data_IF_553547936110
#
_entry.id   IF_553547936110
#
_cell.length_a   1.000
_cell.length_b   1.000
_cell.length_c   1.000
_cell.angle_alpha   90.00
_cell.angle_beta   90.00
_cell.angle_gamma   90.00
#
_symmetry.space_group_name_H-M   'P 1'
#
loop_
_entity.id
_entity.type
_entity.pdbx_description
1 polymer ?
#
# COMPACT_ATOMS: atom_id res chain seq x y z
N UNK A 1 10.02 1.87 18.49
CA UNK A 1 10.74 2.42 17.66
C UNK A 1 10.82 4.13 18.60
N UNK A 2 9.62 4.38 19.67
CA UNK A 2 10.11 5.65 20.52
C UNK A 2 11.44 5.40 20.91
N UNK A 3 11.81 4.15 21.40
CA UNK A 3 12.94 3.83 22.72
C UNK A 3 14.08 3.68 21.43
N UNK A 4 14.40 3.53 20.24
CA UNK A 4 15.01 3.16 19.30
C UNK A 4 15.13 4.72 18.97
N UNK A 5 15.30 5.57 18.92
CA UNK A 5 15.88 6.68 18.34
C UNK A 5 15.52 7.37 17.24
N UNK A 6 14.16 6.94 16.37
CA UNK A 6 13.69 7.16 14.72
C UNK A 6 13.21 8.60 15.32
N UNK A 7 13.87 9.48 14.53
CA UNK A 7 13.86 11.02 14.40
C UNK A 7 11.91 11.26 13.72
N UNK A 8 11.29 10.73 13.00
CA UNK A 8 10.29 10.51 12.13
C UNK A 8 9.89 9.38 12.26
N UNK A 9 8.21 9.55 12.13
CA UNK A 9 7.63 8.60 11.63
C UNK A 9 6.05 8.71 11.10
N UNK A 10 5.71 8.64 10.59
CA UNK A 10 4.36 8.88 9.95
C UNK A 10 3.75 8.11 9.25
N UNK A 11 2.32 7.62 9.34
CA UNK A 11 1.40 6.09 9.10
C UNK A 11 0.23 6.94 9.64
N UNK A 12 -0.63 5.14 9.62
CA UNK A 12 -1.33 4.69 10.54
C UNK A 12 -0.96 4.09 12.05
N UNK A 13 -2.00 3.65 12.29
CA UNK A 13 -1.15 2.96 13.29
C UNK A 13 -1.78 3.48 15.25
N UNK A 14 -2.50 4.39 15.14
CA UNK A 14 -2.79 5.10 16.25
C UNK A 14 -3.61 4.33 17.36
N UNK A 15 -4.35 3.12 16.99
CA UNK A 15 -4.80 2.29 18.45
C UNK A 15 -3.94 1.59 18.81
N UNK A 16 -2.19 1.30 18.21
CA UNK A 16 -1.05 0.18 18.82
C UNK A 16 -0.23 2.09 19.92
N UNK A 17 -0.08 3.04 19.33
CA UNK A 17 0.48 3.98 19.24
C UNK A 17 0.04 4.93 20.33
N UNK A 18 -0.65 4.68 21.49
CA UNK A 18 -1.49 5.39 22.63
C UNK A 18 -0.01 6.09 23.41
N UNK A 19 -1.20 7.06 23.80
CA UNK A 19 -0.21 8.21 25.03
C UNK A 19 0.79 7.32 25.44
N UNK A 20 0.41 6.43 26.26
CA UNK A 20 1.50 5.09 27.18
C UNK A 20 2.57 5.01 25.96
N UNK A 21 2.58 4.73 25.48
CA UNK A 21 4.09 4.66 24.07
C UNK A 21 4.75 5.93 24.10
N UNK A 22 4.06 6.81 24.06
CA UNK A 22 5.12 8.37 24.39
C UNK A 22 5.62 8.39 25.65
N UNK A 23 4.71 7.81 27.17
CA UNK A 23 4.98 8.73 28.13
C UNK A 23 6.63 8.54 28.71
N UNK A 24 6.96 9.71 29.08
CA UNK A 24 8.20 10.44 29.35
C UNK A 24 9.03 10.59 28.08
N UNK A 25 9.01 10.61 26.81
CA UNK A 25 9.48 10.98 25.75
C UNK A 25 8.98 12.21 25.72
N UNK A 26 10.07 13.21 25.22
CA UNK A 26 10.23 14.23 24.23
C UNK A 26 9.42 14.48 22.81
N UNK A 27 8.72 13.34 22.34
CA UNK A 27 8.24 13.09 21.41
C UNK A 27 7.41 14.22 20.94
N UNK A 28 6.94 14.56 19.87
CA UNK A 28 5.62 15.34 18.78
C UNK A 28 5.03 14.36 18.30
N UNK A 29 3.56 14.12 18.64
CA UNK A 29 2.51 13.41 18.35
C UNK A 29 1.49 14.14 17.51
N UNK A 30 1.42 14.48 16.06
CA UNK A 30 0.38 14.82 15.15
C UNK A 30 -0.70 13.64 15.24
N UNK A 31 -2.03 14.12 15.19
CA UNK A 31 -3.21 13.17 14.94
C UNK A 31 -3.88 13.60 13.51
N UNK A 32 -3.59 14.62 13.05
CA UNK A 32 -4.22 14.37 11.93
C UNK A 32 -3.08 15.54 10.54
N UNK A 33 -3.16 15.76 9.22
CA UNK A 33 -2.79 16.44 8.66
C UNK A 33 -2.25 17.74 8.83
N UNK A 34 -3.62 18.43 9.47
CA UNK A 34 -3.19 20.08 10.03
C UNK A 34 -2.30 20.31 11.12
N UNK A 35 -1.92 19.01 12.25
CA UNK A 35 -1.17 19.04 13.11
C UNK A 35 0.15 18.43 12.17
N UNK A 36 0.24 17.89 11.64
CA UNK A 36 1.12 17.31 11.12
C UNK A 36 2.53 18.41 10.25
N UNK A 37 1.94 19.37 9.74
CA UNK A 37 3.67 20.06 9.34
C UNK A 37 4.49 20.84 10.32
N UNK A 38 3.04 21.50 11.10
CA UNK A 38 3.78 22.26 12.40
C UNK A 38 4.61 21.18 13.24
N UNK A 39 4.39 20.29 13.46
CA UNK A 39 5.36 18.67 14.42
C UNK A 39 6.56 18.98 13.87
N UNK A 40 6.58 18.97 12.48
CA UNK A 40 7.54 18.33 11.52
C UNK A 40 8.57 19.44 11.47
N UNK A 41 8.03 20.94 11.30
CA UNK A 41 9.16 22.01 11.88
C UNK A 41 9.86 21.63 12.97
N UNK A 42 9.86 20.98 13.71
CA UNK A 42 10.46 20.79 15.19
C UNK A 42 11.27 19.57 15.08
N UNK A 43 11.30 18.39 13.86
CA UNK A 43 11.81 16.80 14.04
C UNK A 43 13.16 17.01 14.09
N UNK A 44 13.82 18.09 14.13
CA UNK A 44 15.27 18.05 14.33
C UNK A 44 15.62 18.11 15.56
N UNK A 45 14.79 18.19 16.78
CA UNK A 45 14.73 18.97 18.28
C UNK A 45 13.97 18.16 18.90
N UNK A 46 12.84 17.34 18.04
CA UNK A 46 12.31 16.23 18.81
C UNK A 46 11.97 15.22 17.98
N UNK A 47 11.60 14.25 17.94
CA UNK A 47 11.35 12.99 17.67
C UNK A 47 9.93 13.51 17.04
N UNK A 48 9.32 12.90 15.87
CA UNK A 48 8.13 13.41 15.52
C UNK A 48 6.98 12.17 15.11
N UNK A 49 6.15 11.89 15.84
CA UNK A 49 5.06 10.92 15.03
C UNK A 49 3.82 11.72 14.72
N UNK A 50 3.49 11.08 13.35
CA UNK A 50 1.95 11.33 12.33
C UNK A 50 1.33 9.85 12.77
N UNK A 51 0.66 9.89 13.68
CA UNK A 51 -0.53 8.84 14.03
C UNK A 51 -1.51 9.51 12.91
N UNK A 52 -2.16 9.13 11.83
CA UNK A 52 -3.16 9.65 10.81
C UNK A 52 -4.39 9.03 10.95
N UNK A 53 -4.35 7.64 11.40
CA UNK A 53 -5.65 6.55 11.03
C UNK A 53 -5.48 5.47 12.31
N UNK A 54 -6.46 5.22 13.04
CA UNK A 54 -6.58 4.20 13.70
C UNK A 54 -5.54 2.52 13.14
N UNK A 55 -5.63 2.29 12.23
CA UNK A 55 -4.82 1.46 11.52
C UNK A 55 -4.32 1.55 10.35
N UNK A 56 -4.03 1.30 9.44
CA UNK A 56 -3.52 1.35 7.82
C UNK A 56 -4.29 2.74 7.69
N UNK A 57 -3.57 3.29 6.80
CA UNK A 57 -4.00 4.21 5.95
C UNK A 57 -5.50 3.97 4.86
N UNK A 58 -6.45 4.32 4.80
CA UNK A 58 -7.12 4.17 3.53
C UNK A 58 -6.54 4.08 1.98
N UNK A 59 -6.86 2.92 1.26
CA UNK A 59 -6.16 2.75 -0.06
C UNK A 59 -6.58 3.97 -0.37
N UNK A 60 -5.33 4.52 -1.77
CA UNK A 60 -5.73 5.46 -2.57
C UNK A 60 -6.72 5.92 -3.18
N UNK A 61 -7.38 4.58 -3.74
CA UNK A 61 -8.77 4.77 -4.04
C UNK A 61 -9.80 5.40 -3.43
N UNK A 62 -9.75 4.95 -2.21
CA UNK A 62 -11.04 5.26 -1.28
C UNK A 62 -10.48 7.03 -0.20
N UNK A 63 -9.34 7.30 -0.66
CA UNK A 63 -8.78 8.40 -0.20
C UNK A 63 -9.85 9.47 0.14
N UNK A 64 -10.58 10.69 0.62
CA UNK A 64 -10.68 11.93 0.75
C UNK A 64 -9.64 12.81 -0.16
N UNK A 65 -10.06 13.92 -0.93
CA UNK A 65 -9.24 14.45 -2.09
C UNK A 65 -8.30 15.46 -0.83
N UNK A 66 -8.59 15.96 0.66
CA UNK A 66 -8.25 16.51 1.31
C UNK A 66 -6.82 15.61 2.32
N UNK A 67 -7.47 14.71 2.44
CA UNK A 67 -5.88 13.60 3.36
C UNK A 67 -5.16 13.48 2.35
N UNK A 68 -3.82 13.59 2.82
CA UNK A 68 -2.66 13.11 2.34
C UNK A 68 -2.35 11.85 1.67
N UNK A 69 -1.38 11.76 0.41
CA UNK A 69 -1.30 10.67 -0.18
C UNK A 69 0.39 10.23 0.50
N UNK A 70 1.15 8.89 -0.31
CA UNK A 70 2.05 8.77 0.28
C UNK A 70 2.87 9.13 -0.54
N UNK A 71 2.49 10.10 -1.15
CA UNK A 71 3.79 10.92 -2.23
C UNK A 71 3.64 12.48 -1.14
N UNK A 72 2.40 12.92 -0.52
CA UNK A 72 2.54 14.45 0.16
C UNK A 72 3.06 13.84 1.48
N UNK A 73 3.28 12.74 2.43
CA UNK A 73 3.87 12.17 2.82
C UNK A 73 5.67 12.19 2.56
N UNK A 74 5.92 11.53 1.59
CA UNK A 74 7.24 11.54 1.19
C UNK A 74 7.64 12.95 1.29
N UNK A 75 7.02 13.76 0.24
CA UNK A 75 7.59 15.16 0.03
C UNK A 75 7.62 16.07 1.50
N UNK A 76 7.09 15.86 2.34
CA UNK A 76 7.21 16.37 3.96
C UNK A 76 8.22 15.63 4.71
N UNK A 77 8.84 14.51 4.85
CA UNK A 77 9.49 13.47 5.13
C UNK A 77 10.91 14.59 4.72
N UNK A 78 11.04 14.83 3.45
CA UNK A 78 11.84 14.95 2.55
C UNK A 78 12.50 16.21 2.97
N UNK A 79 11.64 17.38 2.45
CA UNK A 79 11.53 18.57 2.90
C UNK A 79 11.96 18.87 5.06
N UNK A 80 11.74 17.89 5.61
CA UNK A 80 12.31 17.98 7.17
C UNK A 80 13.46 17.79 7.51
N UNK A 81 14.20 16.43 6.74
CA UNK A 81 14.82 15.56 6.67
C UNK A 81 16.37 16.34 5.91
N UNK A 82 15.99 16.67 4.68
CA UNK A 82 17.41 17.48 3.08
C UNK A 82 18.66 17.98 4.28
N UNK A 83 18.06 19.01 5.19
CA UNK A 83 19.20 19.83 5.82
C UNK A 83 19.95 19.25 7.00
N UNK A 84 19.27 18.26 7.13
CA UNK A 84 20.33 17.28 8.34
C UNK A 84 21.33 17.40 8.31
N UNK A 85 22.55 17.92 9.21
CA UNK A 85 23.82 18.01 9.44
C UNK A 85 24.58 16.77 9.09
N UNK A 86 23.83 15.46 9.40
CA UNK A 86 24.61 14.04 9.45
C UNK A 86 23.95 13.25 8.52
N UNK A 87 23.12 13.79 7.26
CA UNK A 87 22.23 12.96 6.09
C UNK A 87 21.11 12.58 7.21
N UNK A 88 20.60 11.53 6.50
CA UNK A 88 19.57 10.87 6.95
C UNK A 88 19.05 9.61 6.24
N UNK A 89 18.37 8.43 6.65
CA UNK A 89 18.16 7.41 6.36
C UNK A 89 16.40 7.18 6.20
N UNK A 90 16.01 7.32 5.06
CA UNK A 90 13.80 7.25 4.81
C UNK A 90 14.11 6.36 4.43
N UNK A 91 12.94 5.25 4.96
CA UNK A 91 12.11 4.30 4.55
C UNK A 91 10.95 4.53 4.48
N UNK A 92 10.35 3.92 2.97
CA UNK A 92 9.12 4.64 2.62
C UNK A 92 8.27 3.70 2.46
N UNK A 93 7.39 3.12 2.28
CA UNK A 93 6.30 1.58 1.98
C UNK A 93 5.29 2.13 1.42
N UNK A 94 4.34 1.92 0.67
CA UNK A 94 3.12 1.58 0.02
C UNK A 94 2.84 0.16 0.91
N UNK A 95 2.11 0.34 1.91
CA UNK A 95 1.65 -1.22 2.14
C UNK A 95 0.39 -1.70 1.54
N UNK A 96 -0.45 -0.71 0.88
CA UNK A 96 -1.35 -0.99 0.42
C UNK A 96 -1.67 -1.74 -0.97
N UNK A 97 -0.03 -1.79 -1.69
CA UNK A 97 -0.22 -2.98 -2.53
C UNK A 97 -0.10 -4.67 -2.04
N UNK A 98 0.21 -4.41 -0.66
CA UNK A 98 -0.17 -6.15 -0.45
C UNK A 98 -1.58 -6.15 0.08
N UNK A 99 -1.66 -4.91 0.55
CA UNK A 99 -3.28 -5.46 1.80
C UNK A 99 -4.40 -5.65 0.97
N UNK A 100 -3.95 -5.01 -0.62
CA UNK A 100 -5.47 -4.75 -1.92
C UNK A 100 -5.13 -6.08 -2.52
N UNK A 101 -3.70 -6.75 -2.94
CA UNK A 101 -3.03 -8.19 -3.43
C UNK A 101 -3.81 -9.20 -2.43
N UNK A 102 -3.93 -9.55 -1.07
CA UNK A 102 -4.39 -10.45 -0.15
C UNK A 102 -5.89 -10.30 -0.66
N UNK A 103 -6.42 -8.88 -0.58
CA UNK A 103 -8.24 -9.03 -0.85
C UNK A 103 -8.44 -9.31 -2.57
N UNK A 104 -7.23 -9.55 -3.11
CA UNK A 104 -7.99 -9.59 -4.53
C UNK A 104 -8.32 -8.67 -5.14
N UNK A 105 -8.11 -7.85 -5.17
CA UNK A 105 -8.83 -6.32 -5.42
C UNK A 105 -8.07 -5.31 -6.12
N UNK A 106 -8.28 -5.34 -7.48
CA UNK A 106 -7.45 -5.32 -8.64
C UNK A 106 -7.82 -3.99 -8.82
N UNK A 107 -8.96 -3.44 -8.36
CA UNK A 107 -9.60 -1.92 -8.46
C UNK A 107 -8.32 -1.00 -7.32
N UNK A 108 -8.04 -1.50 -6.41
CA UNK A 108 -7.61 -0.85 -4.89
C UNK A 108 -6.09 -0.99 -5.26
N UNK A 109 -5.80 -2.56 -5.60
CA UNK A 109 -4.03 -2.57 -6.23
C UNK A 109 -3.48 -1.87 -7.27
N UNK A 110 -4.51 -1.96 -8.79
CA UNK A 110 -3.77 -0.50 -9.48
C UNK A 110 -3.74 0.78 -9.05
N UNK A 111 -4.80 1.22 -8.14
CA UNK A 111 -4.44 2.42 -7.93
C UNK A 111 -3.45 3.20 -6.91
N UNK A 112 -2.78 1.85 -5.88
CA UNK A 112 -2.02 1.30 -5.29
C UNK A 112 -0.71 1.74 -5.64
N UNK A 113 -0.53 0.94 -6.94
CA UNK A 113 0.73 0.98 -7.79
C UNK A 113 0.52 2.60 -8.29
N UNK A 114 -0.16 2.92 -8.80
CA UNK A 114 -0.19 4.13 -9.59
C UNK A 114 0.29 5.46 -8.04
N UNK A 115 -0.39 5.11 -7.49
CA UNK A 115 0.58 5.92 -6.23
C UNK A 115 1.90 5.57 -6.14
N UNK A 116 2.79 4.51 -5.49
CA UNK A 116 3.84 4.32 -5.78
C UNK A 116 4.53 4.58 -6.83
N UNK A 117 4.42 4.78 -8.26
CA UNK A 117 5.01 5.72 -8.86
C UNK A 117 4.82 6.94 -8.89
N UNK A 118 3.74 7.42 -8.36
CA UNK A 118 4.14 9.17 -8.42
C UNK A 118 4.96 9.50 -7.29
N UNK A 119 4.70 8.54 -6.33
CA UNK A 119 5.84 8.96 -5.53
C UNK A 119 7.60 8.54 -5.62
N UNK A 120 7.32 7.72 -6.36
CA UNK A 120 9.01 7.25 -7.11
C UNK A 120 9.27 8.47 -8.00
N UNK A 121 8.63 9.11 -9.04
CA UNK A 121 8.90 9.89 -9.43
C UNK A 121 9.34 11.56 -8.68
N UNK A 122 8.77 11.40 -7.62
CA UNK A 122 9.18 12.49 -6.61
C UNK A 122 10.57 12.28 -6.09
N UNK A 123 10.23 11.21 -5.67
CA UNK A 123 12.00 10.73 -5.54
C UNK A 123 13.19 10.51 -5.85
N UNK A 124 12.81 10.11 -7.35
CA UNK A 124 13.53 10.30 -8.63
C UNK A 124 14.14 12.14 -9.02
N UNK A 125 12.86 12.62 -8.49
CA UNK A 125 13.52 14.11 -9.06
C UNK A 125 14.41 14.55 -7.45
N UNK A 126 14.19 14.33 -6.66
CA UNK A 126 14.93 14.79 -5.12
C UNK A 126 16.26 14.04 -5.75
N UNK A 127 16.53 12.80 -6.32
CA UNK A 127 17.82 12.36 -6.46
C UNK A 127 18.61 13.19 -7.12
N UNK A 128 17.66 13.25 -8.63
CA UNK A 128 18.55 13.73 -10.02
C UNK A 128 19.53 15.15 -9.67
N UNK A 129 19.08 16.28 -8.52
CA UNK A 129 19.52 17.08 -8.24
C UNK A 129 20.66 16.98 -6.98
N UNK A 130 21.08 15.86 -6.90
CA UNK A 130 22.23 15.89 -5.91
C UNK A 130 23.18 14.59 -6.20
N UNK A 131 24.38 15.07 -5.68
CA UNK A 131 25.53 13.94 -5.58
C UNK A 131 25.53 13.31 -4.37
N UNK A 132 24.47 13.30 -3.24
CA UNK A 132 24.93 12.72 -1.72
C UNK A 132 23.90 11.94 -1.76
N UNK A 133 23.17 11.39 -2.87
CA UNK A 133 21.63 10.54 -2.29
C UNK A 133 22.07 9.46 -2.78
N UNK A 134 22.11 8.10 -2.37
CA UNK A 134 21.13 6.69 -3.23
C UNK A 134 19.60 6.78 -2.86
N UNK A 135 19.09 6.32 -3.66
CA UNK A 135 17.71 6.06 -3.68
C UNK A 135 17.96 4.51 -4.12
N UNK A 136 16.95 3.66 -3.27
CA UNK A 136 16.96 2.29 -3.69
C UNK A 136 15.36 1.93 -3.84
N UNK A 137 14.57 0.98 -4.74
CA UNK A 137 13.49 0.86 -4.48
C UNK A 137 13.25 -0.81 -5.01
N UNK A 138 12.82 -1.00 -4.16
CA UNK A 138 12.44 -2.80 -4.17
C UNK A 138 11.04 -3.01 -3.59
N UNK A 139 10.31 -4.32 -3.99
CA UNK A 139 9.54 -5.11 -2.79
C UNK A 139 10.33 -5.93 -2.16
N UNK A 140 9.65 -5.95 -0.97
CA UNK A 140 9.52 -7.14 0.09
C UNK A 140 9.74 -8.80 -0.40
N UNK A 141 8.21 -9.20 -0.87
CA UNK A 141 7.77 -10.21 -1.71
C UNK A 141 7.31 -10.01 -2.91
N UNK A 142 6.68 -10.83 -3.59
CA UNK A 142 5.22 -11.11 -4.20
C UNK A 142 4.21 -11.63 -3.35
N UNK A 143 2.94 -10.88 -3.65
CA UNK A 143 1.84 -11.22 -3.55
C UNK A 143 0.56 -11.90 -4.29
N UNK A 144 0.02 -12.54 -4.08
CA UNK A 144 -1.30 -13.52 -4.69
C UNK A 144 -1.30 -13.75 -6.00
N UNK A 145 -0.15 -13.41 -6.76
CA UNK A 145 0.59 -13.30 -8.39
C UNK A 145 -0.71 -12.85 -9.23
N UNK A 146 -1.27 -11.15 -9.04
CA UNK A 146 -1.84 -11.15 -10.47
C UNK A 146 -1.52 -10.90 -11.65
N UNK A 147 -2.18 -11.41 -12.62
CA UNK A 147 -2.25 -11.56 -13.68
C UNK A 147 -3.22 -11.02 -15.03
N UNK A 148 -3.33 -10.56 -16.10
CA UNK A 148 -3.70 -9.89 -17.08
C UNK A 148 -4.18 -11.19 -17.61
N UNK A 149 -5.60 -11.43 -17.93
CA UNK A 149 -6.28 -13.42 -18.15
C UNK A 149 -7.16 -12.11 -19.58
N UNK A 150 -7.36 -10.88 -20.12
CA UNK A 150 -8.19 -10.99 -21.01
C UNK A 150 -7.15 -10.63 -22.37
N UNK A 151 -7.54 -10.30 -23.10
CA UNK A 151 -7.09 -10.01 -24.38
C UNK A 151 -7.87 -9.35 -25.57
N UNK A 152 -7.54 -8.86 -26.71
CA UNK A 152 -8.20 -8.65 -27.70
C UNK A 152 -9.10 -7.32 -27.18
N UNK A 153 -10.30 -7.19 -27.77
CA UNK A 153 -11.34 -5.99 -27.59
C UNK A 153 -11.80 -6.10 -26.02
N UNK A 154 -12.03 -7.41 -25.87
CA UNK A 154 -12.40 -7.75 -24.26
C UNK A 154 -11.40 -7.40 -23.40
N UNK A 155 -10.56 -7.42 -23.78
CA UNK A 155 -9.14 -7.07 -23.04
C UNK A 155 -9.22 -4.98 -22.98
N UNK A 156 -9.68 -4.57 -23.81
CA UNK A 156 -9.38 -2.92 -23.65
C UNK A 156 -10.52 -2.75 -23.31
N UNK A 157 -11.45 -3.50 -23.41
CA UNK A 157 -13.20 -3.15 -22.43
C UNK A 157 -12.55 -3.45 -20.79
N UNK A 158 -12.39 -4.27 -20.61
CA UNK A 158 -11.66 -4.76 -19.39
C UNK A 158 -10.60 -3.61 -18.48
N UNK A 159 -9.35 -3.29 -19.39
CA UNK A 159 -8.30 -2.22 -18.97
C UNK A 159 -9.66 -0.83 -18.68
N UNK A 160 -10.18 -0.60 -19.63
CA UNK A 160 -11.39 0.64 -19.81
C UNK A 160 -12.03 0.62 -18.55
N UNK A 161 -12.64 0.02 -17.85
CA UNK A 161 -12.86 -0.75 -16.61
C UNK A 161 -12.85 -0.56 -15.86
N UNK A 162 -11.11 -1.32 -15.49
CA UNK A 162 -10.40 -1.32 -14.45
C UNK A 162 -9.81 0.32 -14.09
N UNK A 163 -9.21 0.79 -15.22
CA UNK A 163 -9.03 2.69 -15.10
C UNK A 163 -10.30 3.23 -14.27
N UNK A 164 -11.83 3.14 -14.94
CA UNK A 164 -12.80 3.99 -14.29
C UNK A 164 -13.33 3.42 -12.72
N UNK A 165 -12.66 2.43 -12.33
CA UNK A 165 -13.36 2.10 -10.97
C UNK A 165 -12.96 2.63 -10.13
N UNK A 166 -13.47 3.02 -9.48
CA UNK A 166 -13.81 4.31 -8.16
C UNK A 166 -13.70 3.81 -6.49
N UNK A 167 -13.53 2.78 -6.38
CA UNK A 167 -14.26 2.50 -4.77
C UNK A 167 -13.81 1.10 -4.64
N UNK A 168 -12.52 0.76 -3.47
CA UNK A 168 -12.37 -0.75 -2.94
C UNK A 168 -13.03 -1.33 -2.78
N UNK A 169 -12.61 -3.09 -2.26
CA UNK A 169 -13.47 -3.82 -1.50
C UNK A 169 -13.83 -3.72 0.04
N UNK A 170 -12.96 -2.53 0.38
CA UNK A 170 -13.41 -2.61 1.28
C UNK A 170 -14.11 -1.21 1.75
N UNK A 171 -14.59 -0.76 0.83
CA UNK A 171 -15.48 0.39 0.72
C UNK A 171 -16.61 -0.77 0.33
N UNK A 172 -16.86 -0.96 -0.10
CA UNK A 172 -17.89 -2.25 -0.42
C UNK A 172 -18.60 -3.01 0.88
N UNK A 173 -17.38 -3.52 1.29
CA UNK A 173 -17.83 -4.10 2.80
C UNK A 173 -18.23 -3.19 3.62
N UNK A 174 -17.40 -2.19 3.93
CA UNK A 174 -17.88 -0.81 5.02
C UNK A 174 -19.76 -0.65 4.19
N UNK A 175 -19.95 -0.30 3.24
CA UNK A 175 -21.38 0.10 2.78
C UNK A 175 -22.21 -1.04 3.08
N UNK A 176 -22.11 -1.92 2.84
CA UNK A 176 -22.46 -3.84 3.46
C UNK A 176 -23.43 -3.62 4.57
N UNK A 177 -22.17 -3.02 5.71
CA UNK A 177 -22.14 -3.46 7.18
C UNK A 177 -22.69 -2.35 7.29
N UNK A 178 -22.99 -1.35 6.88
CA UNK A 178 -24.08 -0.42 7.27
C UNK A 178 -25.48 -0.79 7.26
N UNK A 179 -25.80 -1.61 6.26
CA UNK A 179 -27.16 -1.74 6.00
C UNK A 179 -27.93 -3.05 7.11
N UNK A 180 -28.33 -2.90 7.40
CA UNK A 180 -29.83 -3.63 8.38
C UNK A 180 -29.40 -5.42 7.72
N UNK A 181 -29.11 -6.18 8.82
CA UNK A 181 -28.96 -7.53 8.78
C UNK A 181 -29.47 -8.60 7.97
N UNK A 182 -30.89 -7.92 7.69
CA UNK A 182 -31.79 -8.50 6.22
C UNK A 182 -31.65 -8.26 5.01
N UNK A 183 -30.66 -6.74 4.79
CA UNK A 183 -30.60 -6.15 3.61
C UNK A 183 -29.25 -6.74 3.16
N UNK A 184 -28.25 -7.12 3.83
CA UNK A 184 -27.05 -7.44 3.80
C UNK A 184 -27.38 -8.84 2.71
N UNK A 185 -27.69 -9.06 1.33
CA UNK A 185 -27.75 -10.02 0.36
C UNK A 185 -26.59 -9.77 -0.76
N UNK A 186 -26.59 -11.14 -1.35
CA UNK A 186 -26.05 -11.20 -2.30
C UNK A 186 -26.37 -9.87 -3.83
N UNK A 187 -27.64 -9.65 -3.56
CA UNK A 187 -28.06 -8.59 -4.78
C UNK A 187 -27.95 -7.33 -4.23
N UNK A 188 -27.74 -6.83 -2.75
CA UNK A 188 -27.21 -5.64 -2.09
C UNK A 188 -25.15 -5.54 -2.96
N UNK A 189 -24.80 -6.73 -2.15
CA UNK A 189 -23.61 -6.72 -2.73
C UNK A 189 -23.01 -5.88 -4.18
N UNK A 190 -23.96 -7.15 -5.00
CA UNK A 190 -24.03 -7.07 -6.38
C UNK A 190 -23.72 -5.24 -6.89
N UNK A 191 -25.01 -5.05 -6.83
CA UNK A 191 -25.09 -3.62 -6.80
C UNK A 191 -23.54 -2.40 -6.29
N UNK A 192 -23.65 -3.11 -5.02
CA UNK A 192 -22.25 -1.89 -4.36
C UNK A 192 -20.55 -2.20 -5.16
N UNK A 193 -20.80 -3.48 -6.03
CA UNK A 193 -19.90 -3.88 -6.85
C UNK A 193 -20.07 -3.10 -7.91
N UNK A 194 -21.34 -2.93 -8.82
CA UNK A 194 -21.36 -2.43 -9.88
C UNK A 194 -21.25 -0.66 -9.85
N UNK A 195 -21.58 -0.18 -8.61
CA UNK A 195 -21.18 1.00 -7.84
C UNK A 195 -19.88 1.44 -7.86
N UNK A 196 -18.75 0.31 -7.23
CA UNK A 196 -17.46 0.46 -6.95
C UNK A 196 -16.82 0.43 -8.73
N UNK A 197 -17.57 -0.23 -9.32
CA UNK A 197 -16.52 -0.76 -10.63
C UNK A 197 -17.05 -0.94 -11.44
N UNK A 198 -18.26 -0.32 -11.86
CA UNK A 198 -19.54 -0.37 -13.18
C UNK A 198 -19.38 -1.96 -14.06
N UNK A 199 -19.31 -3.00 -12.99
CA UNK A 199 -19.32 -4.47 -13.53
C UNK A 199 -20.94 -4.54 -12.61
N UNK A 200 -21.39 -4.93 -14.18
CA UNK A 200 -22.85 -5.93 -13.99
C UNK A 200 -22.96 -7.06 -14.01
N UNK A 201 -23.23 -7.99 -13.01
CA UNK A 201 -23.09 -9.07 -12.23
C UNK A 201 -24.22 -9.92 -13.24
N UNK A 202 -23.84 -10.84 -13.40
CA UNK A 202 -25.21 -12.29 -14.08
C UNK A 202 -25.61 -12.82 -12.71
N UNK A 203 -26.41 -13.72 -13.13
CA UNK A 203 -26.99 -14.73 -11.97
C UNK A 203 -26.12 -15.98 -11.61
N UNK A 204 -25.23 -16.60 -12.75
CA UNK A 204 -24.18 -17.27 -11.73
C UNK A 204 -23.02 -16.48 -10.59
N UNK A 205 -23.11 -15.85 -11.17
CA UNK A 205 -21.87 -14.66 -10.24
C UNK A 205 -22.53 -14.02 -8.88
N UNK A 206 -24.02 -13.54 -9.03
CA UNK A 206 -24.71 -13.56 -7.94
C UNK A 206 -24.89 -14.80 -6.81
N UNK A 207 -25.18 -15.51 -7.71
CA UNK A 207 -25.18 -17.12 -7.08
C UNK A 207 -23.44 -17.39 -6.30
N UNK A 208 -23.17 -17.14 -6.73
CA UNK A 208 -21.62 -17.44 -6.24
C UNK A 208 -21.32 -16.68 -4.85
N UNK A 209 -21.77 -14.94 -4.85
CA UNK A 209 -21.40 -14.03 -3.87
C UNK A 209 -22.51 -14.64 -2.74
N UNK A 210 -23.88 -14.94 -3.10
CA UNK A 210 -24.49 -15.80 -1.89
C UNK A 210 -24.11 -16.96 -1.24
N UNK A 211 -23.22 -18.10 -1.93
CA UNK A 211 -22.76 -19.11 -1.42
C UNK A 211 -21.50 -18.26 -0.21
N UNK A 212 -20.98 -17.50 -1.25
CA UNK A 212 -19.38 -17.01 0.19
C UNK A 212 -20.09 -16.37 1.39
N UNK A 213 -21.43 -15.41 1.00
CA UNK A 213 -21.62 -14.56 2.33
C UNK A 213 -22.37 -15.81 3.48
N UNK A 214 -22.79 -16.86 3.03
CA UNK A 214 -23.34 -17.57 3.78
C UNK A 214 -22.22 -18.79 4.62
N UNK A 215 -20.95 -18.48 3.80
CA UNK A 215 -19.53 -19.24 4.24
C UNK A 215 -19.64 -20.42 3.66
N UNK A 216 -20.32 -20.51 2.24
CA UNK A 216 -20.20 -22.25 1.88
C UNK A 216 -19.17 -22.21 0.75
N UNK A 217 -18.52 -23.46 0.38
CA UNK A 217 -17.73 -23.66 -0.26
C UNK A 217 -18.11 -22.90 -1.89
N UNK A 218 -17.14 -22.27 -2.41
CA UNK A 218 -17.26 -21.73 -3.79
C UNK A 218 -16.35 -22.58 -4.50
N UNK A 219 -15.15 -22.60 -4.18
CA UNK A 219 -13.83 -23.25 -5.01
C UNK A 219 -13.65 -24.47 -4.50
N UNK A 220 -12.75 -24.98 -5.41
CA UNK A 220 -11.97 -26.33 -4.84
C UNK A 220 -10.67 -26.38 -3.77
N UNK A 221 -9.57 -25.27 -4.33
CA UNK A 221 -8.98 -24.50 -3.82
C UNK A 221 -9.71 -23.80 -2.34
N UNK A 222 -9.49 -24.03 -1.14
CA UNK A 222 -9.89 -23.17 0.25
C UNK A 222 -9.67 -21.94 -0.15
N UNK A 223 -8.18 -21.40 -0.11
CA UNK A 223 -8.18 -19.97 -0.57
C UNK A 223 -9.03 -18.99 -0.92
N UNK A 224 -9.97 -19.98 -1.89
CA UNK A 224 -10.57 -19.04 -3.19
C UNK A 224 -11.99 -18.77 -2.18
N UNK A 225 -11.78 -19.43 -0.90
CA UNK A 225 -13.57 -19.36 -0.78
C UNK A 225 -13.53 -17.97 0.20
N UNK A 226 -12.96 -17.01 0.65
CA UNK A 226 -12.93 -15.72 1.31
C UNK A 226 -13.80 -14.92 0.51
N UNK A 227 -14.85 -14.34 1.08
CA UNK A 227 -15.86 -13.26 0.50
C UNK A 227 -15.19 -12.46 -0.96
N UNK A 228 -13.58 -11.65 -0.72
CA UNK A 228 -12.70 -11.13 -1.08
C UNK A 228 -12.21 -11.76 -2.88
N UNK A 229 -12.26 -12.84 -2.36
CA UNK A 229 -11.09 -13.94 -3.33
C UNK A 229 -12.30 -14.47 -4.47
N UNK A 230 -13.70 -14.31 -4.21
CA UNK A 230 -15.15 -14.92 -4.73
C UNK A 230 -14.83 -13.57 -5.56
N UNK A 231 -15.31 -12.27 -5.06
CA UNK A 231 -15.35 -10.87 -5.56
C UNK A 231 -14.21 -10.41 -6.52
N UNK A 232 -13.03 -10.95 -5.87
CA UNK A 232 -11.90 -10.69 -7.29
C UNK A 232 -11.78 -12.01 -8.24
N UNK A 233 -11.83 -13.19 -7.99
CA UNK A 233 -12.03 -13.84 -9.08
C UNK A 233 -13.63 -13.54 -10.11
N UNK A 234 -14.95 -13.22 -9.54
CA UNK A 234 -15.95 -12.62 -10.44
C UNK A 234 -15.27 -11.31 -11.12
N UNK A 235 -14.42 -10.67 -10.36
CA UNK A 235 -14.72 -9.24 -10.82
C UNK A 235 -13.21 -9.35 -12.49
N UNK A 236 -12.58 -10.37 -11.96
CA UNK A 236 -11.99 -11.19 -13.32
C UNK A 236 -12.14 -11.11 -14.81
N UNK A 237 -13.29 -11.36 -14.38
CA UNK A 237 -14.36 -11.45 -15.63
C UNK A 237 -14.02 -10.28 -16.29
N UNK A 238 -14.48 -9.10 -15.30
CA UNK A 238 -14.74 -7.68 -16.42
C UNK A 238 -14.09 -6.59 -16.08
N UNK A 239 -12.62 -6.62 -15.39
CA UNK A 239 -11.90 -6.23 -15.06
C UNK A 239 -10.49 -6.71 -15.84
N UNK A 240 -10.50 -7.74 -15.93
CA UNK A 240 -9.22 -8.25 -16.98
C UNK A 240 -8.41 -9.38 -15.42
N UNK A 241 -8.21 -8.82 -14.19
CA UNK A 241 -7.11 -8.95 -13.64
C UNK A 241 -7.77 -10.18 -12.57
N UNK A 242 -7.07 -11.12 -12.98
CA UNK A 242 -6.94 -12.95 -12.36
C UNK A 242 -6.04 -12.70 -11.06
N UNK A 243 -6.55 -13.95 -9.53
CA UNK A 243 -5.22 -13.85 -8.64
C UNK A 243 -5.18 -15.02 -8.01
N UNK A 244 -3.89 -16.34 -7.90
CA UNK A 244 -3.84 -16.82 -8.25
C UNK A 244 -4.43 -17.60 -6.45
N UNK A 245 -4.14 -16.87 -5.36
CA UNK A 245 -4.95 -16.84 -4.24
C UNK A 245 -4.65 -15.77 -3.00
N UNK A 246 -4.52 -16.34 -2.17
CA UNK A 246 -4.28 -14.85 -1.07
C UNK A 246 -3.07 -15.17 -0.40
N UNK A 247 -2.04 -15.38 -0.95
CA UNK A 247 -0.56 -15.85 -0.07
C UNK A 247 0.43 -15.20 -0.61
N UNK A 248 1.34 -14.86 0.06
CA UNK A 248 2.76 -14.08 -0.55
C UNK A 248 3.28 -15.52 -1.50
N UNK A 249 4.13 -15.09 -2.40
CA UNK A 249 4.94 -15.82 -2.83
C UNK A 249 6.04 -15.60 -3.36
N UNK A 250 6.90 -16.93 -3.74
CA UNK A 250 8.74 -16.51 -3.70
C UNK A 250 8.93 -15.95 -5.25
N UNK A 251 7.99 -15.29 -5.91
CA UNK A 251 8.55 -14.79 -6.99
C UNK A 251 9.70 -13.69 -6.82
N UNK A 252 11.17 -13.85 -7.66
CA UNK A 252 11.91 -12.72 -7.86
C UNK A 252 11.66 -11.17 -7.86
N UNK A 253 11.70 -10.35 -6.85
CA UNK A 253 11.61 -9.43 -6.98
C UNK A 253 12.02 -8.30 -7.25
N UNK A 254 11.69 -7.22 -8.08
CA UNK A 254 12.76 -6.16 -8.80
C UNK A 254 13.59 -5.53 -7.46
N UNK A 255 14.64 -5.27 -7.95
CA UNK A 255 15.39 -4.17 -7.35
C UNK A 255 15.66 -3.04 -8.40
N UNK A 256 15.85 -2.11 -8.17
CA UNK A 256 16.62 -0.52 -8.60
C UNK A 256 17.24 0.56 -7.66
N UNK A 257 18.25 0.71 -8.21
CA UNK A 257 18.83 1.62 -7.44
C UNK A 257 19.55 2.86 -8.50
N UNK A 258 19.80 4.75 -8.25
CA UNK A 258 20.45 5.34 -8.89
C UNK A 258 20.73 6.19 -7.43
N UNK A 259 21.50 7.24 -8.24
CA UNK A 259 22.44 8.30 -7.18
C UNK A 259 24.02 7.89 -6.65
N UNK A 260 24.53 8.11 -6.20
CA UNK A 260 26.02 7.77 -5.40
C UNK A 260 25.70 6.29 -5.06
N UNK A 261 26.83 5.31 -5.33
CA UNK A 261 26.45 4.24 -4.62
C UNK A 261 25.87 3.18 -4.81
N UNK A 262 24.88 3.55 -5.78
CA UNK A 262 24.16 2.42 -7.13
C UNK A 262 24.79 1.31 -7.51
N UNK A 263 26.14 1.12 -7.67
CA UNK A 263 26.82 0.29 -7.88
C UNK A 263 27.08 -1.20 -6.79
N UNK A 264 26.99 -0.28 -5.82
CA UNK A 264 27.00 -1.22 -4.79
C UNK A 264 25.57 -2.34 -4.56
N UNK A 265 24.56 -2.16 -5.19
CA UNK A 265 23.16 -2.97 -5.28
C UNK A 265 23.56 -3.68 -6.67
N UNK A 266 23.65 -5.14 -6.23
CA UNK A 266 23.73 -6.11 -7.10
C UNK A 266 22.82 -6.51 -7.82
N UNK A 267 23.35 -6.69 -9.33
CA UNK A 267 21.90 -7.14 -10.18
C UNK A 267 21.07 -8.07 -10.16
N UNK A 268 21.55 -9.04 -9.23
CA UNK A 268 20.99 -10.23 -8.63
C UNK A 268 21.33 -10.75 -7.16
N UNK A 269 20.69 -10.90 -6.38
CA UNK A 269 20.86 -11.15 -4.90
C UNK A 269 19.90 -11.55 -4.23
N UNK A 270 20.25 -11.68 -3.21
CA UNK A 270 19.07 -11.76 -1.75
C UNK A 270 18.78 -10.72 -0.95
N UNK A 271 17.69 -10.40 -0.51
CA UNK A 271 17.05 -9.08 -0.16
C UNK A 271 18.33 -8.62 1.19
N UNK A 272 19.16 -9.64 1.86
CA UNK A 272 19.90 -9.61 2.70
C UNK A 272 21.30 -8.53 2.14
N UNK A 273 21.61 -8.63 0.73
CA UNK A 273 22.57 -7.97 0.36
C UNK A 273 22.34 -6.03 0.26
N UNK A 274 21.22 -6.17 0.26
CA UNK A 274 20.71 -4.61 0.55
C UNK A 274 20.99 -3.90 1.50
N UNK A 275 21.27 -4.89 2.73
CA UNK A 275 21.88 -4.11 3.84
C UNK A 275 23.05 -3.80 4.05
N UNK A 276 23.62 -4.87 3.51
CA UNK A 276 25.11 -4.67 3.10
C UNK A 276 25.87 -3.13 1.82
N UNK A 277 24.84 -3.08 1.64
CA UNK A 277 24.95 -2.03 0.16
C UNK A 277 24.26 -0.38 0.85
N UNK A 278 23.19 -0.60 1.90
CA UNK A 278 22.68 0.60 2.52
C UNK A 278 23.63 1.08 3.58
N UNK A 279 24.61 -0.21 4.32
CA UNK A 279 25.14 0.17 5.60
C UNK A 279 26.48 0.91 4.82
N UNK A 280 27.41 0.51 4.11
CA UNK A 280 28.35 1.03 3.18
C UNK A 280 27.77 2.49 2.62
N UNK A 281 26.94 2.13 2.12
CA UNK A 281 26.73 3.67 1.58
C UNK A 281 26.39 4.95 2.63
N UNK A 282 25.66 4.38 3.96
CA UNK A 282 25.91 5.27 4.69
C UNK A 282 27.26 5.37 5.76
N UNK A 283 28.05 4.64 5.10
CA UNK A 283 29.28 4.50 6.36
C UNK A 283 29.31 4.29 7.37
N UNK A 284 28.67 3.21 7.38
CA UNK A 284 27.99 2.80 8.45
C UNK A 284 29.58 1.90 9.46
N UNK A 285 29.80 1.39 10.38
CA UNK A 285 30.49 0.35 10.59
C UNK A 285 30.03 -1.39 10.16
N UNK A 286 30.88 -2.08 9.56
CA UNK A 286 30.28 -3.16 9.36
C UNK A 286 30.23 -4.12 10.51
N UNK A 287 28.79 -4.84 10.58
CA UNK A 287 28.86 -5.73 11.62
C UNK A 287 29.34 -6.65 12.32
N UNK A 288 30.25 -6.90 11.15
CA UNK A 288 31.08 -8.52 11.36
C UNK A 288 32.66 -7.81 11.56
N UNK A 289 32.72 -6.37 12.10
CA UNK A 289 34.28 -6.25 12.87
C UNK A 289 33.76 -5.75 14.12
#
# INVERSE_FOLDING_TARGET
MVQRGVDLAVGGGARDFTDQAFAGSDARVARSWDELAPALAEVRDHPTFGLLAPGALPYAIDRDARAPGLRDLARLALDALAGAPGGFCLFIENEGVDESAHANDAAALAREMIEAEETLELLLGFVAERDDTLLIATTDHACANPGFSAAGDAGDEALARLASASRSFDWIRDELGRLDEGERTAEALADLIDQATGARLDGFEVGALARALRGERVAPYRGRDRLTSVMGSILANHLGVAFTGRAHAADPVLVTATGPGADLVRAAGHHTDLHDAMTRALGLPDPGM
#
